data_IF_076707777375
#
_entry.id   IF_076707777375
#
_cell.length_a   1.000
_cell.length_b   1.000
_cell.length_c   1.000
_cell.angle_alpha   90.00
_cell.angle_beta   90.00
_cell.angle_gamma   90.00
#
_symmetry.space_group_name_H-M   'P 1'
#
loop_
_entity.id
_entity.type
_entity.pdbx_description
1 polymer ?
#
# COMPACT_ATOMS: atom_id res chain seq x y z
N UNK A 1 -15.62 -12.84 47.21
CA UNK A 1 -15.46 -11.63 46.15
C UNK A 1 -15.84 -11.41 45.38
N UNK A 2 -16.47 -10.63 44.78
CA UNK A 2 -17.05 -10.45 43.45
C UNK A 2 -16.18 -9.95 42.91
N UNK A 3 -15.79 -11.19 41.50
CA UNK A 3 -15.29 -11.35 40.08
C UNK A 3 -15.78 -10.54 39.29
N UNK A 4 -15.56 -9.37 39.59
CA UNK A 4 -15.96 -7.98 38.41
C UNK A 4 -15.12 -8.30 37.87
N UNK A 5 -15.11 -8.79 36.39
CA UNK A 5 -14.12 -8.64 35.14
C UNK A 5 -13.81 -7.21 35.04
N UNK A 6 -12.67 -6.92 34.98
CA UNK A 6 -12.30 -5.79 34.39
C UNK A 6 -12.82 -4.87 33.55
N UNK A 7 -13.36 -3.76 33.14
CA UNK A 7 -14.06 -3.41 32.08
C UNK A 7 -13.12 -3.35 30.77
N UNK A 8 -13.34 -3.83 29.56
CA UNK A 8 -12.18 -3.74 28.56
C UNK A 8 -11.99 -2.59 27.81
N UNK A 9 -12.86 -1.11 28.17
CA UNK A 9 -12.20 0.00 28.48
C UNK A 9 -11.14 0.59 29.05
N UNK A 10 -10.81 -0.54 30.30
CA UNK A 10 -10.11 -0.36 31.27
C UNK A 10 -8.62 -0.58 30.47
N UNK A 11 -8.74 -1.66 29.95
CA UNK A 11 -7.66 -2.41 29.74
C UNK A 11 -6.95 -1.66 28.31
N UNK A 12 -7.88 -0.98 27.29
CA UNK A 12 -7.91 0.13 25.71
C UNK A 12 -6.88 1.16 26.79
N UNK A 13 -7.46 1.76 27.35
CA UNK A 13 -6.60 3.22 27.89
C UNK A 13 -5.26 2.75 28.97
N UNK A 14 -5.75 1.19 29.57
CA UNK A 14 -3.58 0.80 29.68
C UNK A 14 -3.02 0.76 28.91
N UNK A 15 -3.59 -0.01 27.72
CA UNK A 15 -2.70 -0.28 26.62
C UNK A 15 -2.03 0.83 25.90
N UNK A 16 -2.42 2.31 26.02
CA UNK A 16 -2.27 2.92 25.06
C UNK A 16 -1.00 3.49 26.14
N UNK A 17 -1.51 4.13 26.89
CA UNK A 17 0.05 4.61 27.62
C UNK A 17 0.51 3.88 29.20
N UNK A 18 -0.07 2.83 29.89
CA UNK A 18 -0.06 2.49 31.02
C UNK A 18 1.13 1.39 30.91
N UNK A 19 2.11 1.28 32.06
CA UNK A 19 3.75 -0.06 32.27
C UNK A 19 2.61 -1.00 31.97
N UNK A 20 3.82 -1.78 31.37
CA UNK A 20 3.53 -3.18 31.10
C UNK A 20 2.71 -4.28 31.87
N UNK A 21 3.47 -4.33 33.25
CA UNK A 21 2.32 -4.78 34.83
C UNK A 21 1.17 -4.36 34.57
N UNK A 22 0.69 -3.54 34.48
CA UNK A 22 -0.58 -3.16 34.51
C UNK A 22 -1.28 -3.85 33.49
N UNK A 23 -1.18 -3.80 32.45
CA UNK A 23 -1.63 -3.92 31.35
C UNK A 23 -1.63 -5.39 31.47
N UNK A 24 -0.64 -6.69 32.16
CA UNK A 24 -0.79 -7.97 32.05
C UNK A 24 -1.98 -7.99 33.19
N UNK A 25 -1.87 -7.31 34.31
CA UNK A 25 -2.64 -7.47 35.59
C UNK A 25 -4.24 -7.64 34.77
N UNK A 26 -4.34 -6.50 33.92
CA UNK A 26 -5.82 -6.35 33.74
C UNK A 26 -6.25 -7.20 32.67
N UNK A 27 -5.32 -7.52 31.78
CA UNK A 27 -5.52 -8.69 31.00
C UNK A 27 -5.63 -10.27 31.22
N UNK A 28 -5.03 -10.51 32.37
CA UNK A 28 -5.65 -11.72 32.84
C UNK A 28 -6.85 -11.71 33.51
N UNK A 29 -7.38 -10.52 34.41
CA UNK A 29 -8.17 -10.28 34.39
C UNK A 29 -9.73 -10.30 33.40
N UNK A 30 -8.97 -9.95 32.05
CA UNK A 30 -10.16 -9.88 31.36
C UNK A 30 -10.24 -11.12 30.68
N UNK A 31 -9.22 -11.97 30.31
CA UNK A 31 -9.47 -13.30 29.92
C UNK A 31 -8.48 -14.56 31.09
N UNK A 32 -9.86 -14.84 32.07
CA UNK A 32 -9.86 -16.06 32.73
C UNK A 32 -9.82 -16.75 31.85
N UNK A 33 -9.52 -18.15 32.41
CA UNK A 33 -9.63 -19.44 31.60
C UNK A 33 -11.33 -19.94 30.94
N UNK A 34 -12.23 -19.55 31.78
CA UNK A 34 -13.57 -19.31 31.29
C UNK A 34 -14.15 -19.21 29.46
N UNK A 35 -12.88 -18.45 29.65
CA UNK A 35 -13.46 -17.16 28.19
C UNK A 35 -13.30 -18.26 27.29
N UNK A 36 -13.82 -18.06 26.15
CA UNK A 36 -13.89 -17.97 24.38
C UNK A 36 -12.54 -17.57 24.10
N UNK A 37 -11.98 -18.40 23.39
CA UNK A 37 -10.44 -17.84 22.49
C UNK A 37 -11.01 -16.66 21.39
N UNK A 38 -12.36 -17.26 21.03
CA UNK A 38 -12.74 -15.68 19.99
C UNK A 38 -12.78 -14.61 21.00
N UNK A 39 -13.50 -14.31 21.90
CA UNK A 39 -13.13 -13.34 23.12
C UNK A 39 -11.67 -12.75 23.16
N UNK A 40 -10.70 -13.75 23.80
CA UNK A 40 -9.57 -13.43 23.96
C UNK A 40 -8.00 -12.77 22.69
N UNK A 41 -9.07 -13.30 21.86
CA UNK A 41 -8.47 -12.88 20.35
C UNK A 41 -8.78 -10.94 20.11
N UNK A 42 -10.23 -10.97 20.27
CA UNK A 42 -10.37 -9.63 20.17
C UNK A 42 -9.73 -8.97 21.36
N UNK A 43 -9.64 -9.16 22.08
CA UNK A 43 -8.56 -7.94 23.16
C UNK A 43 -7.49 -8.20 22.83
N UNK A 44 -6.98 -9.07 22.09
CA UNK A 44 -5.34 -9.01 22.26
C UNK A 44 -5.53 -8.06 20.64
N UNK A 45 -6.16 -7.76 20.13
CA UNK A 45 -6.39 -6.78 18.75
C UNK A 45 -6.66 -5.40 18.90
N UNK A 46 -7.21 -5.31 20.42
CA UNK A 46 -7.81 -3.72 21.48
C UNK A 46 -6.24 -3.66 21.36
N UNK A 47 -5.19 -4.31 22.51
CA UNK A 47 -4.44 -4.37 22.96
C UNK A 47 -3.16 -4.00 21.93
N UNK A 48 -2.83 -4.39 20.95
CA UNK A 48 -2.54 -4.42 19.60
C UNK A 48 -2.50 -3.12 19.12
N UNK A 49 -3.91 -2.60 18.52
CA UNK A 49 -4.08 -1.39 18.20
C UNK A 49 -4.14 -0.35 18.76
N UNK A 50 -4.00 -0.20 20.45
CA UNK A 50 -4.05 0.99 21.37
C UNK A 50 -2.68 1.01 21.66
N UNK A 51 -1.56 0.37 22.04
CA UNK A 51 -0.27 0.23 21.68
C UNK A 51 0.32 0.94 21.07
N UNK A 52 -0.38 0.66 19.82
CA UNK A 52 0.26 1.29 18.93
C UNK A 52 0.23 2.93 18.61
N UNK A 53 -0.88 3.06 18.91
CA UNK A 53 -1.29 4.08 19.15
C UNK A 53 -0.88 5.22 19.83
N UNK A 54 -0.65 4.63 21.24
CA UNK A 54 -0.12 5.37 22.23
C UNK A 54 1.33 4.93 22.40
N UNK A 55 2.07 4.53 21.14
CA UNK A 55 3.38 4.54 21.13
C UNK A 55 4.01 3.59 22.37
N UNK A 56 3.50 2.58 22.52
CA UNK A 56 3.29 1.51 23.85
C UNK A 56 4.66 0.06 23.12
N UNK A 57 5.75 0.53 23.33
CA UNK A 57 6.47 -0.42 22.82
C UNK A 57 6.80 -1.79 23.51
N UNK A 58 6.76 -1.06 24.59
CA UNK A 58 7.06 -2.75 25.74
C UNK A 58 5.37 -3.05 25.25
N UNK A 59 4.75 -3.27 25.39
CA UNK A 59 3.35 -3.55 25.98
C UNK A 59 3.12 -4.20 24.19
N UNK A 60 3.23 -3.56 23.33
CA UNK A 60 3.30 -4.31 22.10
C UNK A 60 4.34 -5.32 21.17
N UNK A 61 5.47 -5.02 22.38
CA UNK A 61 6.50 -6.73 22.18
C UNK A 61 5.96 -7.09 22.60
N UNK A 62 5.44 -7.15 23.92
CA UNK A 62 4.49 -8.69 24.77
C UNK A 62 3.78 -8.78 23.85
N UNK A 63 2.70 -8.29 23.82
CA UNK A 63 1.66 -8.74 22.70
C UNK A 63 1.75 -9.36 21.50
N UNK A 64 2.62 -8.98 20.60
CA UNK A 64 2.12 -9.16 19.01
C UNK A 64 2.48 -10.61 18.78
N UNK A 65 3.87 -11.29 19.88
CA UNK A 65 3.62 -12.73 19.31
C UNK A 65 2.74 -14.40 19.80
N UNK A 66 1.82 -13.21 20.61
CA UNK A 66 0.36 -13.80 21.15
C UNK A 66 -0.47 -13.99 19.45
N UNK A 67 -0.43 -12.83 18.68
CA UNK A 67 -1.19 -13.42 17.76
C UNK A 67 -0.55 -13.56 16.62
N UNK A 68 1.00 -13.36 16.38
CA UNK A 68 1.53 -14.00 15.05
C UNK A 68 1.49 -15.28 15.13
N UNK A 69 0.49 -16.35 15.66
CA UNK A 69 0.39 -17.51 15.48
C UNK A 69 -1.84 -18.12 15.37
N UNK A 70 -2.15 -16.35 15.27
CA UNK A 70 -3.74 -16.52 14.65
C UNK A 70 -4.24 -16.46 13.12
N UNK A 71 -4.39 -17.65 12.68
CA UNK A 71 -5.42 -17.50 11.67
C UNK A 71 -6.14 -16.52 11.30
N UNK A 72 -5.54 -15.42 10.50
CA UNK A 72 -6.32 -14.01 10.51
C UNK A 72 -7.89 -14.19 10.67
N UNK A 73 -8.34 -15.03 9.74
CA UNK A 73 -9.61 -15.20 9.58
C UNK A 73 -10.84 -15.37 10.29
N UNK A 74 -10.49 -15.23 11.82
CA UNK A 74 -11.70 -14.71 12.81
C UNK A 74 -11.64 -12.95 13.00
N UNK A 75 -10.94 -12.44 12.64
CA UNK A 75 -11.12 -10.43 12.23
C UNK A 75 -11.63 -10.08 11.58
N UNK A 76 -12.09 -8.72 12.26
CA UNK A 76 -12.67 -7.85 11.04
C UNK A 76 -11.95 -7.52 10.14
N UNK A 77 -11.98 -7.03 9.17
CA UNK A 77 -11.09 -6.68 7.91
C UNK A 77 -10.48 -5.08 8.14
N UNK A 78 -11.72 -4.23 8.70
CA UNK A 78 -11.30 -3.12 9.61
C UNK A 78 -10.04 -3.13 10.54
N UNK A 79 -10.10 -3.78 11.76
CA UNK A 79 -9.17 -3.99 12.29
C UNK A 79 -7.91 -4.45 12.30
N UNK A 80 -7.38 -5.40 10.74
CA UNK A 80 -6.15 -5.99 9.86
C UNK A 80 -5.29 -4.26 9.74
N UNK A 81 -6.83 -3.39 8.74
CA UNK A 81 -6.47 -2.44 8.17
C UNK A 81 -5.60 -1.52 9.07
N UNK A 82 -6.32 -1.48 10.39
CA UNK A 82 -5.54 -0.12 11.05
C UNK A 82 -4.47 -0.52 11.55
N UNK A 83 -4.12 -1.87 11.84
CA UNK A 83 -2.76 -2.68 12.35
C UNK A 83 -2.21 -2.30 11.40
N UNK A 84 -2.43 -2.58 10.08
CA UNK A 84 -1.40 -2.14 8.76
C UNK A 84 -0.80 -0.84 8.83
N UNK A 85 -2.28 -0.08 8.81
CA UNK A 85 -1.85 1.79 8.80
C UNK A 85 -1.15 2.22 9.84
N UNK A 86 -1.22 1.67 10.77
CA UNK A 86 -0.75 2.10 12.36
C UNK A 86 0.91 1.55 12.32
N UNK A 87 1.30 0.52 11.83
CA UNK A 87 2.48 -0.12 11.48
C UNK A 87 3.23 0.89 10.89
N UNK A 88 2.94 0.61 9.28
CA UNK A 88 3.44 1.42 8.05
C UNK A 88 3.66 2.83 8.05
N UNK A 89 2.78 3.38 9.05
CA UNK A 89 2.74 4.86 9.22
C UNK A 89 3.31 5.68 10.61
N UNK A 90 3.67 4.83 11.39
CA UNK A 90 4.32 5.03 12.78
C UNK A 90 5.92 5.45 12.52
N UNK A 91 5.78 6.54 12.92
CA UNK A 91 7.15 7.44 13.14
C UNK A 91 8.10 6.97 13.88
N UNK A 92 7.76 6.12 15.15
CA UNK A 92 8.55 4.77 15.76
C UNK A 92 9.26 3.64 15.14
N UNK A 93 10.39 3.70 14.90
CA UNK A 93 11.29 2.54 14.31
C UNK A 93 10.73 1.13 14.73
N UNK A 94 10.93 1.31 16.07
CA UNK A 94 10.80 -0.19 16.68
C UNK A 94 9.10 -0.36 16.45
N UNK A 95 8.15 0.84 16.02
CA UNK A 95 6.85 0.01 15.91
C UNK A 95 6.60 -0.02 14.89
N UNK A 96 7.68 -0.06 13.85
CA UNK A 96 7.54 -0.13 12.57
C UNK A 96 8.23 -1.94 12.67
N UNK A 97 9.38 -2.11 13.00
CA UNK A 97 10.18 -3.12 12.88
C UNK A 97 8.98 -4.35 13.65
N UNK A 98 8.56 -4.11 15.16
CA UNK A 98 7.84 -4.96 15.74
C UNK A 98 6.22 -5.08 14.09
N UNK A 99 6.05 -4.29 14.20
CA UNK A 99 4.74 -4.34 12.84
C UNK A 99 5.18 -5.71 12.06
N UNK A 100 6.41 -4.76 11.10
CA UNK A 100 6.82 -5.39 9.78
C UNK A 100 7.18 -7.05 10.13
N UNK A 101 8.11 -7.34 11.51
CA UNK A 101 7.94 -8.50 12.02
C UNK A 101 6.77 -9.70 12.45
N UNK A 102 5.80 -9.04 12.58
CA UNK A 102 4.38 -9.83 13.30
C UNK A 102 3.22 -9.73 12.39
N UNK A 103 3.00 -8.60 11.33
CA UNK A 103 1.72 -8.26 11.31
C UNK A 103 2.07 -8.29 9.54
N UNK A 104 3.37 -7.90 9.21
CA UNK A 104 3.60 -7.57 7.59
C UNK A 104 2.78 -8.72 6.57
N UNK A 105 2.73 -9.50 7.17
CA UNK A 105 2.32 -10.92 6.21
C UNK A 105 0.58 -11.42 6.85
N UNK A 106 0.03 -10.42 6.79
CA UNK A 106 -1.51 -10.53 7.52
C UNK A 106 -1.47 -10.53 6.08
N UNK A 107 -2.51 -12.23 5.95
CA UNK A 107 -3.76 -11.87 4.79
C UNK A 107 -5.00 -12.63 5.00
N UNK A 108 -6.23 -11.84 4.76
CA UNK A 108 -7.55 -12.35 4.84
C UNK A 108 -8.50 -12.64 4.22
N UNK A 109 -8.99 -13.73 3.35
CA UNK A 109 -9.84 -13.99 2.41
C UNK A 109 -8.73 -14.19 1.27
N UNK A 110 -7.50 -14.00 1.20
CA UNK A 110 -6.84 -14.05 0.10
C UNK A 110 -6.54 -12.51 -0.39
N UNK A 111 -6.24 -11.44 0.52
CA UNK A 111 -6.15 -10.33 0.06
C UNK A 111 -4.97 -10.22 1.19
N UNK A 112 -3.76 -9.37 0.45
CA UNK A 112 -2.56 -8.95 0.72
C UNK A 112 -2.94 -7.65 1.38
N UNK A 113 -2.74 -7.27 2.67
CA UNK A 113 -3.49 -5.77 3.44
C UNK A 113 -2.23 -4.85 3.11
N UNK A 114 -0.86 -5.16 3.09
CA UNK A 114 0.37 -4.64 2.19
C UNK A 114 -0.06 -3.87 1.09
N UNK A 115 -0.40 -4.57 0.44
CA UNK A 115 -0.97 -4.17 -1.10
C UNK A 115 -2.41 -3.46 -1.50
N UNK A 116 -3.11 -3.14 0.23
CA UNK A 116 -4.25 -2.91 -0.20
C UNK A 116 -4.44 -1.21 -0.58
N UNK A 117 -5.29 -0.66 -1.31
CA UNK A 117 -5.49 0.52 -2.18
C UNK A 117 -5.86 1.35 -1.16
N UNK A 118 -6.47 1.17 0.74
CA UNK A 118 -6.63 2.42 1.28
C UNK A 118 -5.02 2.24 2.27
N UNK A 119 -4.17 1.75 2.27
CA UNK A 119 -3.35 1.53 2.75
C UNK A 119 -2.45 2.09 1.78
N UNK A 120 -1.88 2.15 0.49
CA UNK A 120 -1.38 2.75 -0.97
C UNK A 120 -1.69 4.43 -0.26
N UNK A 121 -2.71 4.59 -0.15
CA UNK A 121 -3.60 6.22 0.15
C UNK A 121 -2.44 6.91 1.08
N UNK A 122 -2.68 5.70 2.19
CA UNK A 122 -2.40 6.96 3.68
C UNK A 122 -1.16 7.05 3.46
N UNK A 123 -0.34 6.35 2.73
CA UNK A 123 1.60 5.95 2.87
C UNK A 123 1.72 7.69 2.05
N UNK A 124 1.89 8.98 2.91
CA UNK A 124 2.14 10.03 2.01
C UNK A 124 3.82 10.85 2.23
N UNK A 125 4.36 10.22 3.04
CA UNK A 125 6.22 10.65 3.60
C UNK A 125 6.37 9.45 2.58
N UNK A 126 7.89 10.27 2.37
CA UNK A 126 8.76 9.76 1.41
C UNK A 126 9.51 8.53 2.04
N UNK A 127 10.09 8.83 3.21
CA UNK A 127 10.42 7.97 3.84
C UNK A 127 9.89 6.31 4.50
N UNK A 128 8.38 6.39 4.75
CA UNK A 128 7.33 5.45 4.77
C UNK A 128 7.18 4.70 3.44
N UNK A 129 7.27 5.56 2.60
CA UNK A 129 7.06 5.03 1.38
C UNK A 129 8.28 3.75 1.15
N UNK A 130 9.29 4.36 1.29
CA UNK A 130 11.10 3.71 1.07
C UNK A 130 10.74 2.50 1.85
N UNK A 131 10.12 2.79 2.96
CA UNK A 131 9.93 1.68 4.06
C UNK A 131 9.34 0.66 3.59
N UNK A 132 7.79 0.94 3.21
CA UNK A 132 6.92 0.01 2.03
C UNK A 132 7.40 -0.71 0.88
N UNK A 133 7.72 0.00 0.12
CA UNK A 133 8.86 -0.25 -0.47
C UNK A 133 9.45 -1.33 -0.22
N UNK A 134 10.61 -1.37 0.52
CA UNK A 134 11.33 -2.38 1.07
C UNK A 134 10.68 -4.13 1.51
N UNK A 135 9.36 -3.58 2.61
CA UNK A 135 8.67 -4.44 2.73
C UNK A 135 8.29 -5.68 1.46
N UNK A 136 7.90 -5.04 0.28
CA UNK A 136 7.07 -5.34 -0.52
C UNK A 136 8.11 -6.80 -1.23
N UNK A 137 9.51 -5.69 -1.60
CA UNK A 137 10.43 -6.24 -2.22
C UNK A 137 10.84 -7.79 -1.42
N UNK A 138 11.14 -7.76 0.00
CA UNK A 138 11.54 -9.00 1.06
C UNK A 138 10.31 -10.02 0.91
N UNK A 139 8.88 -9.23 0.65
CA UNK A 139 7.81 -10.39 1.01
C UNK A 139 8.03 -11.05 -0.61
N UNK A 140 8.27 -10.85 -1.55
CA UNK A 140 7.68 -11.08 -2.93
C UNK A 140 9.17 -11.94 -2.96
N UNK A 141 10.77 -11.46 -2.61
CA UNK A 141 11.40 -12.69 -2.49
C UNK A 141 11.33 -13.81 -2.07
N UNK A 142 11.05 -13.62 -0.95
CA UNK A 142 10.46 -15.06 0.23
C UNK A 142 9.25 -15.23 -0.50
N UNK A 143 8.61 -15.44 -1.48
CA UNK A 143 7.50 -15.90 -2.37
C UNK A 143 6.26 -15.63 -1.39
N UNK A 144 6.31 -14.53 -0.37
CA UNK A 144 4.80 -14.72 0.86
C UNK A 144 3.51 -13.80 -0.71
N UNK A 145 3.89 -12.65 -1.49
CA UNK A 145 2.96 -12.44 -2.17
C UNK A 145 3.34 -12.37 -3.28
N UNK A 146 1.70 -12.88 -4.00
CA UNK A 146 2.21 -13.18 -5.52
C UNK A 146 2.03 -12.14 -6.38
N UNK A 147 2.75 -12.39 -7.17
CA UNK A 147 3.00 -11.83 -8.65
C UNK A 147 1.39 -10.95 -9.25
N UNK A 148 0.64 -12.13 -8.67
CA UNK A 148 -0.80 -11.51 -9.79
C UNK A 148 -1.18 -10.50 -9.16
N UNK A 149 -1.04 -10.19 -7.65
CA UNK A 149 -1.64 -9.38 -6.83
C UNK A 149 -0.90 -7.88 -7.29
N UNK A 150 0.25 -7.50 -7.63
CA UNK A 150 0.92 -6.29 -7.87
C UNK A 150 0.76 -5.62 -8.68
N UNK A 151 0.33 -6.03 -9.68
CA UNK A 151 -0.59 -5.04 -11.11
C UNK A 151 -1.51 -4.39 -10.66
N UNK A 152 -2.49 -4.67 -9.97
CA UNK A 152 -3.44 -3.79 -9.25
C UNK A 152 -2.96 -2.62 -8.37
N UNK A 153 -1.80 -2.90 -7.59
CA UNK A 153 -1.13 -2.18 -6.81
C UNK A 153 -0.07 -1.00 -7.49
N UNK A 154 0.40 -1.54 -8.77
CA UNK A 154 0.82 -0.46 -9.35
C UNK A 154 0.30 0.58 -10.05
N UNK A 155 -1.10 0.19 -10.69
CA UNK A 155 -2.26 0.79 -11.16
C UNK A 155 -2.80 2.18 -10.47
N UNK A 156 -2.92 1.31 -8.22
CA UNK A 156 -3.31 2.28 -7.75
C UNK A 156 -2.25 3.25 -7.39
N UNK A 157 -0.51 2.82 -7.03
CA UNK A 157 0.58 3.89 -6.63
C UNK A 157 0.35 4.79 -7.92
N UNK A 158 -0.19 4.68 -8.99
CA UNK A 158 -0.25 5.60 -10.00
C UNK A 158 -1.46 6.31 -10.32
N UNK A 159 -2.48 6.28 -9.94
CA UNK A 159 -3.77 6.65 -9.74
C UNK A 159 -4.08 7.11 -8.46
N UNK A 160 -3.13 7.24 -7.33
CA UNK A 160 -3.03 7.61 -5.98
C UNK A 160 -1.72 8.71 -5.92
N UNK A 161 -0.71 7.92 -5.41
CA UNK A 161 0.04 9.12 -4.46
C UNK A 161 1.16 9.34 -5.94
N UNK A 162 1.03 8.52 -6.80
CA UNK A 162 3.23 8.94 -7.54
C UNK A 162 3.65 8.51 -7.23
N UNK A 163 3.98 7.61 -6.26
CA UNK A 163 5.14 7.27 -5.75
C UNK A 163 6.06 6.39 -6.74
N UNK A 164 6.89 7.11 -6.90
CA UNK A 164 8.31 6.50 -7.68
C UNK A 164 8.55 5.02 -6.65
N UNK A 165 9.20 5.01 -5.09
CA UNK A 165 10.06 4.01 -4.73
C UNK A 165 8.94 3.15 -5.12
N UNK A 166 7.58 3.16 -4.37
CA UNK A 166 6.47 2.27 -4.51
C UNK A 166 6.19 1.49 -6.19
N UNK A 167 6.40 2.15 -7.22
CA UNK A 167 6.10 1.59 -8.43
C UNK A 167 7.85 0.77 -8.76
N UNK A 168 8.57 1.40 -8.04
CA UNK A 168 10.17 0.81 -8.50
C UNK A 168 10.00 -0.73 -7.95
N UNK A 169 9.52 -0.49 -6.74
CA UNK A 169 9.51 -1.91 -6.04
C UNK A 169 8.93 -2.76 -6.70
N UNK A 170 7.47 -2.43 -7.07
CA UNK A 170 6.66 -3.35 -7.49
C UNK A 170 6.91 -3.72 -9.22
N UNK A 171 7.56 -3.14 -10.06
CA UNK A 171 8.31 -3.02 -11.87
C UNK A 171 9.87 -4.55 -11.46
N UNK A 172 10.55 -3.59 -10.24
CA UNK A 172 11.14 -4.57 -10.15
C UNK A 172 11.37 -6.33 -9.82
N UNK A 173 9.55 -6.28 -8.68
CA UNK A 173 9.41 -7.77 -8.72
C UNK A 173 8.96 -8.18 -9.51
N UNK A 174 9.09 -7.59 -11.09
CA UNK A 174 8.52 -8.23 -12.23
C UNK A 174 6.84 -8.06 -12.84
N UNK A 175 6.44 -6.67 -12.26
CA UNK A 175 5.59 -6.58 -12.78
C UNK A 175 5.38 -6.05 -14.38
N UNK A 176 4.69 -6.32 -15.24
CA UNK A 176 4.81 -5.60 -16.54
C UNK A 176 4.32 -3.76 -16.27
N UNK A 177 5.23 -3.01 -16.84
CA UNK A 177 4.97 -1.61 -16.79
C UNK A 177 3.57 -1.17 -17.59
N UNK A 178 3.29 -2.05 -18.21
CA UNK A 178 2.00 -1.49 -19.20
C UNK A 178 0.95 -2.37 -18.64
N UNK A 179 0.90 -3.07 -17.42
CA UNK A 179 0.21 -3.94 -16.60
C UNK A 179 -1.66 -3.10 -17.02
N UNK A 180 -3.02 -3.72 -17.72
CA UNK A 180 -3.94 -3.45 -17.36
C UNK A 180 -4.72 -4.25 -16.50
N UNK A 181 -5.95 -4.10 -16.02
CA UNK A 181 -7.06 -4.18 -15.42
C UNK A 181 -7.83 -5.19 -16.25
N UNK A 182 -8.07 -5.92 -16.39
CA UNK A 182 -9.06 -7.15 -16.83
C UNK A 182 -10.42 -7.01 -16.53
N UNK A 183 -10.66 -6.18 -15.55
CA UNK A 183 -12.10 -6.07 -14.83
C UNK A 183 -12.71 -5.22 -15.96
N UNK A 184 -14.11 -5.62 -16.44
CA UNK A 184 -14.78 -5.24 -17.33
C UNK A 184 -15.61 -3.89 -16.75
N UNK A 185 -15.51 -3.82 -15.34
CA UNK A 185 -16.14 -2.65 -14.79
C UNK A 185 -15.24 -1.01 -14.76
N UNK A 186 -13.82 -1.17 -15.06
CA UNK A 186 -12.39 -0.87 -14.69
C UNK A 186 -12.13 -0.39 -16.06
N UNK A 187 -11.99 0.88 -16.13
CA UNK A 187 -10.96 1.53 -18.10
C UNK A 187 -9.83 0.74 -17.64
N UNK A 188 -9.73 0.29 -18.72
CA UNK A 188 -8.06 -0.42 -19.27
C UNK A 188 -6.85 0.70 -19.63
N UNK A 189 -6.60 1.22 -18.42
CA UNK A 189 -5.46 2.04 -18.56
C UNK A 189 -4.70 1.45 -18.16
N UNK A 190 -3.04 2.09 -18.70
CA UNK A 190 -1.34 1.60 -18.04
C UNK A 190 -1.30 2.32 -16.86
N UNK A 191 -0.54 2.48 -15.98
CA UNK A 191 0.19 2.59 -15.25
C UNK A 191 0.74 4.58 -15.78
N UNK A 192 0.98 4.44 -16.74
CA UNK A 192 1.71 5.44 -17.49
C UNK A 192 0.32 6.73 -18.12
N UNK A 193 -0.95 6.32 -18.44
CA UNK A 193 -2.03 6.60 -18.56
C UNK A 193 -2.40 7.47 -17.09
N UNK A 194 -2.61 6.49 -15.85
CA UNK A 194 -3.01 6.96 -14.63
C UNK A 194 -2.30 8.04 -14.19
N UNK A 195 -0.83 8.31 -14.41
CA UNK A 195 -0.53 9.55 -13.69
C UNK A 195 -0.23 10.41 -14.53
N UNK A 196 -0.71 10.29 -16.01
CA UNK A 196 -0.91 11.32 -16.84
C UNK A 196 -1.80 11.99 -17.14
N UNK A 197 -2.98 11.87 -16.30
CA UNK A 197 -4.51 12.44 -15.68
C UNK A 197 -3.67 13.28 -14.58
N UNK A 198 -2.65 13.23 -13.81
CA UNK A 198 -2.09 14.25 -12.56
C UNK A 198 -1.53 15.16 -12.85
N UNK A 199 -1.41 16.36 -12.14
CA UNK A 199 -0.67 17.79 -12.42
C UNK A 199 0.30 18.00 -11.12
N UNK A 200 0.84 16.82 -10.80
CA UNK A 200 1.91 16.97 -9.65
C UNK A 200 3.23 16.61 -10.28
N UNK A 201 3.76 17.64 -9.11
CA UNK A 201 5.56 16.76 -9.68
C UNK A 201 5.90 15.48 -9.72
N UNK A 202 5.10 14.72 -8.14
CA UNK A 202 5.28 12.99 -8.41
C UNK A 202 4.71 12.62 -9.35
N UNK A 203 3.40 13.21 -10.08
CA UNK A 203 2.82 12.39 -11.58
C UNK A 203 4.38 12.22 -12.43
N UNK A 204 4.85 13.64 -12.48
CA UNK A 204 5.82 13.94 -13.76
C UNK A 204 6.90 12.99 -13.24
N UNK A 205 7.23 12.65 -12.32
CA UNK A 205 8.76 12.21 -11.92
C UNK A 205 8.16 10.85 -11.76
N UNK A 206 6.91 10.16 -11.89
CA UNK A 206 6.24 8.52 -11.83
C UNK A 206 6.12 8.33 -13.76
N UNK A 207 5.72 9.68 -14.48
CA UNK A 207 5.93 9.42 -15.76
C UNK A 207 7.20 9.54 -16.08
N UNK A 208 7.99 10.02 -15.71
CA UNK A 208 9.65 9.85 -16.42
C UNK A 208 10.41 8.45 -15.98
N UNK A 209 9.94 7.98 -14.73
CA UNK A 209 10.60 6.33 -14.27
C UNK A 209 10.03 5.20 -15.03
N UNK A 210 7.86 5.28 -14.97
CA UNK A 210 8.21 4.55 -16.07
C UNK A 210 8.72 4.04 -17.35
N UNK A 211 8.49 6.16 -18.37
CA UNK A 211 9.01 5.79 -19.34
C UNK A 211 10.34 4.90 -19.45
N UNK A 212 11.11 5.66 -18.47
CA UNK A 212 12.92 4.74 -18.10
C UNK A 212 12.67 3.45 -18.88
N UNK A 213 11.62 3.09 -17.22
CA UNK A 213 10.67 1.21 -17.42
C UNK A 213 10.39 0.92 -18.73
N UNK A 214 10.25 1.49 -19.92
CA UNK A 214 10.17 0.69 -20.58
C UNK A 214 8.54 0.63 -20.59
N UNK A 215 7.43 1.75 -20.40
CA UNK A 215 6.18 1.71 -20.59
C UNK A 215 5.61 2.40 -22.20
N UNK A 216 5.02 2.36 -22.70
CA UNK A 216 4.34 1.94 -24.00
C UNK A 216 3.98 3.49 -23.82
N UNK A 217 4.70 5.12 -24.21
CA UNK A 217 3.97 6.43 -24.47
C UNK A 217 2.55 6.60 -25.18
N UNK A 218 2.88 5.74 -26.14
CA UNK A 218 1.57 5.32 -27.54
C UNK A 218 0.38 4.80 -26.78
N UNK A 219 0.37 3.82 -25.87
CA UNK A 219 -0.63 3.45 -25.55
C UNK A 219 -1.98 4.09 -25.37
N UNK A 220 -2.68 2.91 -26.22
CA UNK A 220 -4.34 4.17 -26.63
C UNK A 220 -5.35 3.30 -25.24
N UNK A 221 -5.85 3.91 -25.10
CA UNK A 221 -7.46 3.83 -24.12
C UNK A 221 -8.49 3.90 -25.17
N UNK A 222 -8.67 3.24 -25.76
CA UNK A 222 -10.23 3.45 -25.73
C UNK A 222 -11.59 4.21 -25.33
N UNK A 223 -12.34 4.98 -25.65
CA UNK A 223 -13.09 5.85 -24.92
C UNK A 223 -14.94 5.70 -25.34
N UNK A 224 -15.43 4.92 -25.29
CA UNK A 224 -17.11 5.20 -25.72
C UNK A 224 -17.59 6.54 -25.29
N UNK A 225 -17.46 7.46 -26.58
CA UNK A 225 -18.02 8.86 -26.34
C UNK A 225 -17.28 10.53 -26.36
N UNK A 226 -17.80 11.26 -26.85
CA UNK A 226 -17.53 12.41 -27.27
C UNK A 226 -16.32 13.53 -26.55
N UNK A 227 -15.64 12.31 -25.36
CA UNK A 227 -14.96 12.51 -24.56
C UNK A 227 -13.33 12.71 -25.10
N UNK A 228 -12.78 11.32 -26.21
CA UNK A 228 -11.41 10.90 -26.66
C UNK A 228 -11.33 12.43 -27.69
N UNK A 229 -9.55 12.71 -27.66
CA UNK A 229 -9.34 13.44 -28.21
C UNK A 229 -8.92 13.08 -29.67
N UNK A 230 -8.38 11.96 -29.68
CA UNK A 230 -8.04 11.31 -30.99
C UNK A 230 -9.25 10.01 -31.66
N UNK A 231 -9.26 9.86 -32.98
CA UNK A 231 -9.23 9.09 -33.64
C UNK A 231 -8.79 8.68 -34.12
N UNK A 232 -9.48 6.84 -33.92
CA UNK A 232 -8.12 5.82 -34.92
C UNK A 232 -8.84 5.71 -36.16
N UNK A 233 -8.09 4.83 -37.16
CA UNK A 233 -8.57 4.34 -38.77
C UNK A 233 -9.92 3.89 -38.57
N UNK A 234 -10.70 2.98 -37.66
CA UNK A 234 -11.74 2.97 -37.19
C UNK A 234 -12.79 3.81 -37.29
N UNK A 235 -12.79 5.12 -36.78
CA UNK A 235 -13.79 5.81 -36.36
C UNK A 235 -13.85 6.05 -34.57
N UNK A 236 -12.97 4.87 -33.79
CA UNK A 236 -13.22 5.04 -32.35
C UNK A 236 -11.80 5.99 -32.28
N UNK A 237 -13.00 6.44 -30.96
CA UNK A 237 -12.22 7.45 -30.07
C UNK A 237 -11.06 6.99 -29.23
N UNK A 238 -9.86 7.25 -29.12
CA UNK A 238 -9.23 7.16 -28.17
C UNK A 238 -8.35 8.52 -27.39
N UNK A 239 -7.82 8.10 -26.36
CA UNK A 239 -6.74 9.03 -25.78
C UNK A 239 -4.96 8.23 -25.39
N UNK A 240 -4.30 8.98 -25.32
CA UNK A 240 -3.08 8.46 -24.78
C UNK A 240 -2.26 9.18 -23.80
N UNK A 241 -0.80 8.73 -23.50
CA UNK A 241 -0.59 9.71 -22.49
C UNK A 241 -0.71 11.11 -22.27
N UNK A 242 0.04 11.66 -23.65
CA UNK A 242 -0.04 13.01 -24.15
C UNK A 242 -0.85 13.61 -24.18
N UNK A 243 -1.93 13.16 -24.32
CA UNK A 243 -3.17 13.86 -24.62
C UNK A 243 -3.82 14.28 -23.01
N UNK A 244 -3.07 13.33 -22.14
CA UNK A 244 -4.03 14.52 -20.74
C UNK A 244 -2.95 15.18 -19.90
N UNK A 245 -3.77 16.15 -19.71
CA UNK A 245 -3.37 17.07 -18.78
C UNK A 245 -2.19 16.96 -17.78
N UNK A 246 -1.94 16.27 -17.13
CA UNK A 246 -0.88 15.48 -16.44
C UNK A 246 0.70 15.92 -17.63
N UNK A 247 0.72 14.98 -18.72
CA UNK A 247 1.38 15.09 -19.62
C UNK A 247 1.92 16.57 -20.39
N UNK A 248 0.64 16.59 -20.82
CA UNK A 248 0.68 18.56 -21.24
C UNK A 248 1.22 19.51 -20.56
N UNK A 249 1.33 19.01 -18.97
CA UNK A 249 1.92 20.49 -18.17
C UNK A 249 2.95 20.05 -17.67
N UNK A 250 4.05 18.90 -18.15
CA UNK A 250 5.01 18.05 -17.60
C UNK A 250 6.23 19.10 -17.51
N UNK A 251 6.43 20.21 -18.75
CA UNK A 251 7.48 21.18 -18.41
C UNK A 251 7.52 21.91 -17.29
N UNK A 252 6.36 22.37 -16.12
CA UNK A 252 6.31 22.81 -15.20
C UNK A 252 6.95 22.53 -14.60
N UNK A 253 8.01 20.94 -14.36
CA UNK A 253 8.22 19.86 -13.28
C UNK A 253 9.56 19.84 -13.47
N UNK A 254 9.88 18.97 -14.79
CA UNK A 254 11.06 18.69 -15.35
C UNK A 254 11.97 19.31 -16.88
N UNK A 255 11.32 20.42 -16.56
CA UNK A 255 11.82 21.44 -17.67
C UNK A 255 12.55 20.83 -18.94
N UNK A 256 11.71 20.14 -19.31
CA UNK A 256 11.22 19.41 -20.72
C UNK A 256 10.16 19.33 -20.73
N UNK A 257 9.82 19.19 -22.20
CA UNK A 257 8.49 19.21 -22.64
C UNK A 257 8.26 17.17 -22.99
N UNK A 258 6.78 16.95 -23.60
CA UNK A 258 6.61 15.44 -23.56
C UNK A 258 7.49 14.29 -23.95
N UNK A 259 7.30 15.42 -25.50
CA UNK A 259 8.21 14.43 -26.53
C UNK A 259 10.12 14.61 -26.23
N UNK A 260 10.33 15.19 -25.46
CA UNK A 260 11.95 15.31 -24.99
C UNK A 260 11.78 14.32 -24.12
N UNK A 261 10.36 13.99 -22.93
CA UNK A 261 10.69 13.30 -22.12
C UNK A 261 10.69 11.93 -22.82
N UNK A 262 10.12 11.49 -23.48
CA UNK A 262 9.89 10.27 -24.31
C UNK A 262 10.84 9.94 -25.34
N UNK A 263 11.71 10.95 -25.49
CA UNK A 263 12.84 10.94 -26.24
C UNK A 263 14.25 10.25 -25.42
N UNK A 264 14.36 10.92 -24.69
CA UNK A 264 15.65 10.96 -23.54
C UNK A 264 15.34 9.22 -22.66
N UNK A 265 14.05 8.78 -22.68
CA UNK A 265 13.66 7.78 -22.24
C UNK A 265 14.04 6.52 -22.93
N UNK A 266 13.71 6.58 -24.17
CA UNK A 266 14.04 5.61 -25.39
C UNK A 266 15.38 5.53 -25.37
N UNK A 267 16.02 6.79 -25.64
CA UNK A 267 18.00 6.86 -25.74
C UNK A 267 18.36 5.71 -24.41
N UNK A 268 18.21 6.39 -23.22
CA UNK A 268 18.71 5.52 -21.69
C UNK A 268 18.34 4.01 -21.83
N UNK A 269 16.98 3.75 -22.91
CA UNK A 269 16.76 2.54 -22.24
C UNK A 269 17.64 1.26 -23.56
N UNK A 270 18.02 2.14 -25.02
CA UNK A 270 19.07 1.90 -25.68
C UNK A 270 20.19 1.50 -25.26
N UNK A 271 20.70 2.33 -24.16
CA UNK A 271 22.26 2.11 -23.51
C UNK A 271 22.01 1.09 -22.33
N UNK A 272 21.09 0.93 -22.19
CA UNK A 272 21.18 -0.28 -20.75
C UNK A 272 21.11 -1.44 -21.43
N UNK A 273 20.52 -1.55 -22.56
CA UNK A 273 20.59 -2.77 -23.38
C UNK A 273 21.62 -3.24 -24.31
N UNK A 274 22.49 -2.58 -25.03
CA UNK A 274 23.44 -2.01 -25.79
C UNK A 274 24.69 -2.57 -24.75
#
# INVERSE_FOLDING_TARGET
MMNRAAPSWLLKEASFSSPLQIVQCLYETCTPVSVNQTNVRKLQIIVVQESMKGQNVEVLSWISPRLSRVFWDDFSVASVKQITELGVNSDSAEIFDLWKRYFSRTTLGGIDFVLEGSLIRSVKDPLKQERLAEVWRKQVSLGYLRKSDLGPALKEVASTTCSVPLAKALIDSGVDVDWRSKSKNEMSRTPLLWAATKRSKEAAELMRFLLVSGADANAQLKVSGRGGTGRDSSGETFRTSAMEKGAQNISKWLDMSWDDLVKMAGEQKAEIVG
#
